data_IF_210919842161
#
_entry.id   IF_210919842161
#
_cell.length_a   1.000
_cell.length_b   1.000
_cell.length_c   1.000
_cell.angle_alpha   90.00
_cell.angle_beta   90.00
_cell.angle_gamma   90.00
#
_symmetry.space_group_name_H-M   'P 1'
#
loop_
_entity.id
_entity.type
_entity.pdbx_description
1 polymer ?
#
# COMPACT_ATOMS: atom_id res chain seq x y z
N UNK A 1 -6.92 -13.23 -0.29
CA UNK A 1 -7.87 -12.33 -0.76
C UNK A 1 -9.52 -13.00 -0.86
N UNK A 2 -9.52 -14.17 -1.51
CA UNK A 2 -10.47 -14.89 -1.81
C UNK A 2 -10.82 -14.95 -0.12
N UNK A 3 -10.56 -15.59 0.44
CA UNK A 3 -10.50 -16.38 1.53
C UNK A 3 -10.98 -15.32 3.07
N UNK A 4 -10.64 -14.15 2.79
CA UNK A 4 -10.82 -13.00 3.18
C UNK A 4 -12.42 -12.71 2.90
N UNK A 5 -12.96 -12.48 1.69
CA UNK A 5 -14.10 -12.57 1.16
C UNK A 5 -15.20 -12.88 1.84
N UNK A 6 -14.84 -14.36 2.34
CA UNK A 6 -15.68 -14.96 2.88
C UNK A 6 -16.44 -14.38 4.73
N UNK A 7 -15.67 -13.28 5.17
CA UNK A 7 -16.23 -12.31 6.14
C UNK A 7 -16.96 -11.82 5.91
N UNK A 8 -18.00 -11.82 6.18
CA UNK A 8 -19.43 -11.21 5.71
C UNK A 8 -19.86 -10.75 7.25
N UNK A 9 -19.68 -11.03 8.11
CA UNK A 9 -20.22 -10.61 9.75
C UNK A 9 -20.10 -9.00 10.02
N UNK A 10 -21.44 -8.60 9.92
CA UNK A 10 -21.14 -6.99 9.86
C UNK A 10 -22.20 -6.10 10.64
N UNK A 11 -22.14 -6.41 12.11
CA UNK A 11 -22.84 -6.45 13.60
C UNK A 11 -23.62 -4.59 13.01
N UNK A 12 -22.78 -4.19 12.50
CA UNK A 12 -22.77 -2.63 12.66
C UNK A 12 -23.39 -1.89 11.48
N UNK A 13 -23.29 -3.14 10.32
CA UNK A 13 -23.58 -2.43 9.06
C UNK A 13 -24.99 -2.27 8.82
N UNK A 14 -25.63 -2.00 7.55
CA UNK A 14 -27.00 -2.14 7.37
C UNK A 14 -27.12 -3.61 6.42
N UNK A 15 -27.95 -4.02 6.01
CA UNK A 15 -27.98 -5.91 5.54
C UNK A 15 -28.00 -5.44 4.05
N UNK A 16 -28.06 -4.56 3.41
CA UNK A 16 -27.49 -3.95 1.76
C UNK A 16 -26.13 -4.12 1.67
N UNK A 17 -25.27 -3.79 3.28
CA UNK A 17 -24.02 -3.79 2.53
C UNK A 17 -23.40 -5.44 2.61
N UNK A 18 -24.11 -6.28 3.70
CA UNK A 18 -23.85 -7.63 3.66
C UNK A 18 -24.40 -8.38 2.41
N UNK A 19 -25.15 -7.76 1.80
CA UNK A 19 -25.59 -8.70 0.51
C UNK A 19 -25.09 -8.35 -0.65
N UNK A 20 -24.52 -6.91 -1.09
CA UNK A 20 -23.92 -6.70 -1.76
C UNK A 20 -22.31 -6.86 -1.29
N UNK A 21 -21.46 -6.85 -0.26
CA UNK A 21 -20.38 -7.75 -0.33
C UNK A 21 -20.48 -9.54 -0.37
N UNK A 22 -21.70 -10.00 -0.61
CA UNK A 22 -21.64 -11.41 -0.87
C UNK A 22 -21.92 -11.31 -2.35
N UNK A 23 -23.00 -10.60 -2.90
CA UNK A 23 -22.93 -10.65 -4.10
C UNK A 23 -21.37 -10.41 -5.18
N UNK A 24 -20.77 -9.48 -4.75
CA UNK A 24 -20.07 -9.07 -5.93
C UNK A 24 -18.06 -9.02 -5.39
N UNK A 25 -18.27 -9.81 -3.64
CA UNK A 25 -16.53 -10.52 -3.29
C UNK A 25 -15.53 -9.47 -3.87
N UNK A 26 -15.83 -8.47 -3.78
CA UNK A 26 -14.66 -7.68 -4.52
C UNK A 26 -13.32 -7.88 -3.58
N UNK A 27 -12.18 -8.11 -4.47
CA UNK A 27 -10.54 -8.23 -4.02
C UNK A 27 -10.21 -6.85 -4.50
N UNK A 28 -8.83 -6.71 -4.45
CA UNK A 28 -8.30 -5.51 -4.65
C UNK A 28 -6.51 -6.19 -4.43
N UNK A 29 -6.50 -6.89 -5.51
CA UNK A 29 -5.09 -7.39 -5.78
C UNK A 29 -4.20 -6.43 -6.13
N UNK A 30 -3.01 -5.83 -5.83
CA UNK A 30 -2.03 -4.87 -5.89
C UNK A 30 -0.03 -5.07 -6.21
N UNK A 31 0.46 -4.59 -7.08
CA UNK A 31 2.09 -4.84 -6.79
C UNK A 31 2.38 -3.24 -6.39
N UNK A 32 3.27 -3.43 -5.36
CA UNK A 32 3.89 -2.14 -5.08
C UNK A 32 5.59 -2.63 -5.88
N UNK A 33 6.11 -1.33 -5.59
CA UNK A 33 7.75 -1.64 -6.32
C UNK A 33 7.72 -1.47 -7.62
N UNK A 34 6.68 -1.14 -8.67
CA UNK A 34 7.19 -1.34 -9.67
C UNK A 34 7.90 -0.55 -10.52
N UNK A 35 8.87 0.47 -9.68
CA UNK A 35 9.58 1.21 -10.31
C UNK A 35 11.17 0.57 -9.98
N UNK A 36 11.17 -0.28 -9.19
CA UNK A 36 12.22 -1.31 -8.71
C UNK A 36 12.84 -2.52 -9.60
N UNK A 37 11.14 -3.32 -9.88
CA UNK A 37 11.07 -3.89 -10.44
C UNK A 37 10.64 -4.06 -12.27
N UNK A 38 11.67 -4.13 -13.18
CA UNK A 38 11.72 -3.71 -14.75
C UNK A 38 10.60 -4.45 -15.16
N UNK A 39 10.60 -6.21 -14.83
CA UNK A 39 9.56 -7.24 -15.17
C UNK A 39 8.26 -6.54 -15.32
N UNK A 40 7.70 -6.42 -14.11
CA UNK A 40 6.53 -5.99 -13.63
C UNK A 40 6.13 -4.78 -14.22
N UNK A 41 6.64 -4.02 -15.26
CA UNK A 41 6.35 -2.62 -16.09
C UNK A 41 5.98 -3.39 -17.37
N UNK A 42 6.65 -4.13 -17.97
CA UNK A 42 5.82 -4.96 -18.93
C UNK A 42 4.36 -5.72 -19.31
N UNK A 43 3.63 -4.95 -20.14
CA UNK A 43 2.36 -5.38 -20.05
C UNK A 43 1.89 -6.83 -20.22
N UNK A 44 2.70 -7.54 -21.12
CA UNK A 44 2.29 -8.89 -21.25
C UNK A 44 2.56 -9.58 -19.85
N UNK A 45 3.47 -9.81 -19.00
CA UNK A 45 3.69 -9.77 -17.52
C UNK A 45 2.38 -9.72 -16.86
N UNK A 46 2.20 -8.15 -16.70
CA UNK A 46 1.13 -7.40 -16.04
C UNK A 46 -0.23 -8.32 -16.74
N UNK A 47 -0.53 -8.90 -17.54
CA UNK A 47 -1.55 -9.73 -17.97
C UNK A 47 -1.46 -10.65 -17.77
N UNK A 48 -0.45 -11.47 -17.11
CA UNK A 48 -0.52 -13.10 -16.90
C UNK A 48 -0.22 -12.95 -15.43
N UNK A 49 -0.35 -12.28 -15.04
CA UNK A 49 -0.84 -11.93 -13.43
C UNK A 49 -1.96 -12.11 -12.90
N UNK A 50 -2.43 -10.51 -13.96
CA UNK A 50 -4.14 -10.25 -13.56
C UNK A 50 -4.93 -11.82 -14.09
N UNK A 51 -4.61 -12.16 -14.83
CA UNK A 51 -5.26 -13.65 -15.43
C UNK A 51 -5.20 -15.01 -14.71
N UNK A 52 -4.10 -14.99 -14.05
CA UNK A 52 -3.71 -15.69 -12.55
C UNK A 52 -4.03 -15.51 -11.29
N UNK A 53 -4.52 -14.23 -11.11
CA UNK A 53 -5.43 -13.94 -9.94
C UNK A 53 -6.63 -14.08 -9.50
N UNK A 54 -7.19 -14.12 -11.33
CA UNK A 54 -8.23 -14.25 -11.60
C UNK A 54 -8.78 -15.75 -11.20
N UNK A 55 -7.66 -16.93 -12.06
CA UNK A 55 -8.04 -18.04 -12.27
C UNK A 55 -7.59 -18.84 -10.48
N UNK A 56 -6.91 -18.14 -9.51
CA UNK A 56 -6.77 -18.16 -8.39
C UNK A 56 -8.15 -17.86 -7.21
N UNK A 57 -8.58 -17.11 -8.00
CA UNK A 57 -10.13 -16.64 -7.24
C UNK A 57 -11.20 -17.22 -7.39
N UNK A 58 -11.25 -17.91 -8.70
CA UNK A 58 -12.64 -18.38 -9.00
C UNK A 58 -12.08 -20.24 -8.79
N UNK A 59 -11.34 -20.62 -8.61
CA UNK A 59 -10.69 -22.06 -8.04
C UNK A 59 -11.35 -21.75 -6.62
N UNK A 60 -10.87 -20.64 -5.73
CA UNK A 60 -11.49 -21.02 -4.81
C UNK A 60 -12.29 -20.76 -3.95
N UNK A 61 -12.98 -19.57 -4.98
CA UNK A 61 -14.60 -19.02 -4.73
C UNK A 61 -15.29 -20.39 -4.83
N UNK A 62 -15.43 -21.21 -5.88
CA UNK A 62 -16.26 -22.71 -6.03
C UNK A 62 -15.34 -23.58 -4.97
N UNK A 63 -14.25 -23.96 -4.36
CA UNK A 63 -14.09 -24.27 -3.31
C UNK A 63 -14.90 -23.93 -2.00
N UNK A 64 -14.70 -23.03 -1.58
CA UNK A 64 -15.56 -22.10 -0.90
C UNK A 64 -17.13 -22.01 -0.61
N UNK A 65 -17.31 -21.91 -2.00
CA UNK A 65 -19.18 -22.42 -2.54
C UNK A 65 -20.04 -20.99 -2.56
N UNK A 66 -19.12 -20.00 -3.04
CA UNK A 66 -19.13 -18.31 -2.71
C UNK A 66 -19.38 -17.77 -4.26
N UNK A 67 -20.04 -17.18 -4.21
CA UNK A 67 -19.59 -16.02 -5.71
C UNK A 67 -18.06 -16.28 -5.98
N UNK A 68 -17.85 -15.71 -7.32
CA UNK A 68 -16.49 -15.47 -7.79
C UNK A 68 -16.86 -13.55 -7.67
N UNK A 69 -15.44 -12.93 -7.23
CA UNK A 69 -15.10 -11.87 -7.14
C UNK A 69 -15.33 -11.22 -9.01
N UNK A 70 -15.99 -10.33 -8.65
CA UNK A 70 -16.47 -9.42 -9.87
C UNK A 70 -15.44 -8.60 -10.27
N UNK A 71 -14.41 -8.26 -9.55
CA UNK A 71 -12.96 -7.35 -9.24
C UNK A 71 -12.20 -7.76 -8.57
N UNK A 72 -10.92 -8.55 -9.36
CA UNK A 72 -9.71 -9.38 -8.44
C UNK A 72 -8.85 -8.80 -8.18
N UNK A 73 -8.27 -7.52 -9.36
CA UNK A 73 -7.18 -6.26 -9.62
C UNK A 73 -7.59 -5.09 -9.28
N UNK A 74 -6.58 -4.41 -8.57
CA UNK A 74 -6.70 -2.71 -8.92
C UNK A 74 -5.53 -2.10 -8.79
N UNK A 75 -5.43 -0.75 -8.92
CA UNK A 75 -4.41 0.05 -8.31
C UNK A 75 -4.70 0.85 -7.21
N UNK A 76 -3.74 0.21 -6.41
CA UNK A 76 -3.77 1.18 -4.58
C UNK A 76 -2.41 1.73 -4.49
N UNK A 77 -3.25 2.74 -3.44
CA UNK A 77 -1.53 3.58 -3.12
C UNK A 77 -1.62 2.55 -1.87
N UNK A 78 0.37 2.71 -2.15
CA UNK A 78 0.71 1.55 -1.16
C UNK A 78 0.74 1.39 0.22
N UNK A 79 0.57 3.24 0.71
CA UNK A 79 0.72 3.73 2.52
C UNK A 79 1.68 3.08 2.91
N UNK A 80 1.52 2.32 3.78
CA UNK A 80 3.13 2.00 4.59
C UNK A 80 3.56 0.65 4.11
N UNK A 81 2.81 -0.07 3.36
CA UNK A 81 3.03 -1.37 2.53
C UNK A 81 5.05 -0.94 2.14
N UNK A 82 5.13 -0.75 1.37
CA UNK A 82 6.12 -0.17 0.80
C UNK A 82 6.97 -0.16 1.18
N UNK A 83 6.79 0.97 2.45
CA UNK A 83 7.76 1.11 3.10
C UNK A 83 8.33 0.01 4.13
N UNK A 84 7.39 -0.92 4.81
CA UNK A 84 7.91 -2.26 5.44
C UNK A 84 8.86 -3.06 4.82
N UNK A 85 8.56 -3.16 3.32
CA UNK A 85 9.17 -4.08 2.22
C UNK A 85 9.75 -3.42 1.49
N UNK A 86 10.66 -1.94 2.20
CA UNK A 86 11.92 -1.51 1.37
C UNK A 86 11.58 -1.12 -0.58
N UNK A 87 10.42 -0.76 -0.62
CA UNK A 87 10.29 -0.65 -2.07
C UNK A 87 9.83 0.28 -2.69
N UNK A 88 9.62 0.71 -3.90
CA UNK A 88 9.12 2.31 -4.56
C UNK A 88 7.39 1.97 -4.01
N UNK A 89 6.83 2.81 -4.01
CA UNK A 89 5.53 2.98 -3.74
C UNK A 89 4.64 3.02 -4.71
N UNK A 90 4.00 1.77 -4.85
CA UNK A 90 2.91 1.03 -5.91
C UNK A 90 3.22 1.23 -7.65
N UNK A 91 2.79 2.46 -8.58
CA UNK A 91 3.22 2.77 -9.73
C UNK A 91 4.17 3.85 -9.41
N UNK A 92 4.33 4.13 -8.62
CA UNK A 92 5.29 5.57 -8.54
C UNK A 92 6.78 5.12 -8.02
N UNK A 93 7.94 5.80 -8.82
CA UNK A 93 9.23 6.04 -7.98
C UNK A 93 9.57 6.16 -7.26
N UNK A 94 10.90 6.27 -6.42
CA UNK A 94 11.13 6.20 -5.40
C UNK A 94 11.15 8.02 -4.98
N UNK A 95 11.12 8.08 -3.72
CA UNK A 95 11.28 9.71 -3.42
C UNK A 95 12.65 10.16 -4.01
N UNK A 96 13.57 10.06 -3.10
CA UNK A 96 14.87 10.57 -4.04
C UNK A 96 15.96 9.68 -3.58
N UNK A 97 17.30 9.36 -3.82
CA UNK A 97 18.19 9.05 -3.08
C UNK A 97 18.55 9.00 -1.66
N UNK A 98 18.54 9.84 -0.81
CA UNK A 98 18.06 10.46 0.59
C UNK A 98 17.15 10.58 0.64
N UNK A 99 16.54 10.70 1.49
CA UNK A 99 15.19 11.45 2.06
C UNK A 99 15.35 11.12 3.62
N UNK A 100 14.45 12.01 4.25
CA UNK A 100 14.15 12.29 5.61
C UNK A 100 12.70 11.53 6.05
N UNK A 101 12.18 10.07 6.54
CA UNK A 101 10.91 9.79 6.18
C UNK A 101 10.51 10.41 8.02
N UNK A 102 9.35 10.81 7.65
CA UNK A 102 8.44 11.60 9.06
C UNK A 102 7.47 10.60 9.34
N UNK A 103 7.57 9.78 10.45
CA UNK A 103 6.27 9.22 11.03
C UNK A 103 5.68 9.81 12.00
N UNK A 104 4.62 10.36 11.77
CA UNK A 104 3.44 10.82 13.11
C UNK A 104 2.91 9.92 14.10
N UNK A 105 3.22 10.19 15.65
CA UNK A 105 3.06 8.90 16.14
C UNK A 105 2.17 9.37 17.86
N UNK A 106 1.49 9.05 18.52
CA UNK A 106 0.82 9.65 19.71
C UNK A 106 2.06 9.61 20.37
N UNK A 107 1.57 10.61 21.40
CA UNK A 107 2.09 10.99 22.75
C UNK A 107 2.29 9.85 24.11
N UNK A 108 1.01 9.07 23.52
CA UNK A 108 0.79 8.12 24.32
C UNK A 108 1.34 6.51 24.35
N UNK A 109 1.53 6.67 23.58
CA UNK A 109 2.15 5.38 22.40
C UNK A 109 3.47 4.49 23.11
N UNK A 110 3.05 3.57 23.37
CA UNK A 110 4.27 2.89 23.99
C UNK A 110 5.21 2.53 23.20
N UNK A 111 5.30 2.44 22.20
CA UNK A 111 6.29 2.48 20.70
C UNK A 111 7.49 3.78 21.15
N UNK A 112 6.53 4.85 20.89
CA UNK A 112 6.91 6.58 21.10
C UNK A 112 7.87 6.97 22.37
N UNK A 113 6.81 6.15 23.33
CA UNK A 113 8.03 6.34 24.66
C UNK A 113 9.41 5.36 24.56
N UNK A 114 9.39 4.49 24.12
CA UNK A 114 10.42 3.50 23.66
C UNK A 114 11.35 4.31 22.92
N UNK A 115 11.12 5.05 21.93
CA UNK A 115 11.75 5.68 21.20
C UNK A 115 12.48 6.74 21.47
N UNK A 116 11.96 7.70 22.35
CA UNK A 116 12.17 8.72 23.00
C UNK A 116 13.37 8.44 24.09
N UNK A 117 13.43 7.47 24.52
CA UNK A 117 14.42 6.57 25.75
C UNK A 117 15.51 6.49 25.46
N UNK A 118 15.14 6.44 24.18
CA UNK A 118 16.35 5.81 23.21
C UNK A 118 17.18 6.60 22.31
N UNK A 119 16.59 8.15 22.71
CA UNK A 119 17.43 9.23 22.04
C UNK A 119 16.81 9.54 20.32
N UNK A 120 15.60 8.94 19.65
CA UNK A 120 15.26 8.73 18.49
C UNK A 120 15.11 10.22 18.34
N UNK A 121 15.02 10.84 16.95
CA UNK A 121 14.54 12.92 16.93
C UNK A 121 13.55 12.75 16.85
N UNK A 122 12.65 13.19 17.85
CA UNK A 122 11.10 13.68 17.44
C UNK A 122 11.10 14.81 17.54
N UNK A 123 9.93 15.99 17.32
CA UNK A 123 9.60 16.97 17.15
C UNK A 123 7.99 17.14 17.29
N UNK A 124 7.39 17.76 18.20
CA UNK A 124 5.78 18.01 17.75
C UNK A 124 5.40 18.29 17.09
N UNK A 125 4.42 17.90 16.51
CA UNK A 125 3.62 17.87 15.22
C UNK A 125 3.31 19.53 15.07
N UNK A 126 3.33 20.06 13.72
CA UNK A 126 3.03 20.98 13.30
C UNK A 126 1.99 22.04 14.21
N UNK A 127 1.71 23.08 14.64
CA UNK A 127 0.91 23.99 15.45
C UNK A 127 0.48 23.08 17.31
N UNK A 128 1.77 22.27 17.34
CA UNK A 128 1.65 21.90 18.74
C UNK A 128 2.85 22.87 19.36
N UNK A 129 2.77 22.70 20.86
CA UNK A 129 4.50 22.89 21.78
C UNK A 129 4.30 21.34 22.09
N UNK A 130 5.90 21.42 22.69
CA UNK A 130 6.47 20.29 23.82
C UNK A 130 6.07 20.24 24.21
N UNK A 131 5.26 20.96 25.21
CA UNK A 131 4.86 20.92 26.61
C UNK A 131 3.16 20.07 26.37
N UNK A 132 2.42 20.86 25.00
CA UNK A 132 0.96 20.23 25.17
C UNK A 132 0.95 19.05 24.27
N UNK A 133 2.17 18.28 23.11
CA UNK A 133 1.96 18.13 22.33
C UNK A 133 1.54 16.73 22.35
N UNK A 134 -0.06 16.36 21.86
CA UNK A 134 -0.47 15.04 21.99
C UNK A 134 0.42 13.90 20.56
N UNK A 135 0.91 14.01 20.10
CA UNK A 135 1.14 13.48 18.40
C UNK A 135 2.92 14.22 18.47
N UNK A 136 3.76 13.46 18.06
CA UNK A 136 5.10 13.64 17.80
C UNK A 136 5.49 13.32 16.68
N UNK A 137 6.25 13.96 15.64
CA UNK A 137 6.80 13.76 14.39
C UNK A 137 8.19 12.62 14.76
N UNK A 138 8.58 11.65 14.60
CA UNK A 138 9.87 10.64 14.44
C UNK A 138 10.39 11.19 13.18
N UNK A 139 11.84 11.20 12.85
CA UNK A 139 12.26 11.44 11.82
C UNK A 139 13.35 10.28 11.89
N UNK A 140 13.53 9.50 10.47
CA UNK A 140 14.25 8.40 10.31
C UNK A 140 14.84 9.06 8.47
N UNK A 141 16.47 8.56 8.55
CA UNK A 141 17.12 9.00 7.58
C UNK A 141 16.57 7.57 6.60
N UNK A 142 16.22 8.15 4.98
CA UNK A 142 16.58 6.78 4.73
C UNK A 142 17.58 6.89 3.48
N UNK A 143 17.87 6.09 2.54
CA UNK A 143 19.08 6.22 1.10
C UNK A 143 18.03 4.50 0.72
N UNK A 144 17.58 5.03 -0.68
CA UNK A 144 17.20 4.22 -1.89
C UNK A 144 18.32 3.50 -2.11
N UNK A 145 18.37 2.24 -2.42
CA UNK A 145 19.38 1.13 -3.31
C UNK A 145 19.90 2.15 -4.44
N UNK A 146 20.97 1.38 -4.61
CA UNK A 146 22.04 1.92 -4.95
C UNK A 146 21.47 1.82 -6.69
N UNK A 147 21.52 2.79 -7.80
CA UNK A 147 20.67 2.69 -9.67
C UNK A 147 18.93 3.29 -9.33
N UNK A 148 18.64 3.22 -8.20
CA UNK A 148 17.28 3.12 -7.81
C UNK A 148 16.31 4.15 -8.90
N UNK A 149 15.18 4.49 -9.17
CA UNK A 149 14.48 5.08 -9.73
C UNK A 149 14.21 6.09 -9.48
N UNK A 150 14.39 7.30 -8.89
CA UNK A 150 13.65 8.65 -8.18
C UNK A 150 12.42 9.05 -9.07
N UNK A 151 12.17 10.20 -8.96
CA UNK A 151 11.08 11.28 -9.22
C UNK A 151 11.32 12.21 -9.78
N UNK A 152 12.91 12.36 -9.84
CA UNK A 152 13.33 13.68 -10.68
C UNK A 152 14.18 12.81 -12.14
N UNK A 153 14.18 11.25 -12.04
CA UNK A 153 14.58 10.24 -13.10
C UNK A 153 13.94 10.35 -14.48
N UNK A 154 12.32 10.50 -13.86
CA UNK A 154 11.05 10.14 -14.71
C UNK A 154 10.09 11.10 -15.05
N UNK A 155 10.27 11.85 -16.38
CA UNK A 155 8.93 12.79 -16.81
C UNK A 155 7.94 12.25 -16.62
N UNK A 156 6.37 13.35 -16.19
CA UNK A 156 5.06 13.28 -16.05
C UNK A 156 4.61 12.43 -16.89
N UNK A 157 5.02 12.69 -18.24
CA UNK A 157 4.40 11.92 -19.83
C UNK A 157 4.61 10.33 -18.94
N UNK A 158 5.98 10.24 -19.06
CA UNK A 158 6.75 8.32 -18.81
C UNK A 158 5.55 8.04 -17.89
N UNK A 159 5.09 8.94 -16.58
CA UNK A 159 4.45 7.97 -15.58
C UNK A 159 2.95 8.09 -15.79
N UNK A 160 2.55 9.02 -16.60
CA UNK A 160 1.16 8.54 -17.48
C UNK A 160 1.11 7.43 -18.03
N UNK A 161 2.11 7.33 -19.01
CA UNK A 161 2.39 5.78 -19.69
C UNK A 161 2.21 4.92 -19.27
N UNK A 162 3.26 4.80 -18.08
CA UNK A 162 3.12 3.38 -16.77
C UNK A 162 2.12 3.20 -16.02
N UNK A 163 0.91 4.74 -15.72
CA UNK A 163 -0.40 4.34 -15.45
C UNK A 163 -1.14 3.53 -16.52
N UNK A 164 -1.31 3.98 -17.41
CA UNK A 164 -1.96 3.60 -18.97
C UNK A 164 -1.49 1.77 -18.91
N UNK A 165 -0.22 1.48 -18.66
CA UNK A 165 -0.02 0.21 -18.84
C UNK A 165 -1.11 -0.29 -17.00
N UNK A 166 -0.74 -0.22 -16.13
CA UNK A 166 -1.11 -0.34 -15.23
C UNK A 166 -2.43 -1.07 -14.91
N UNK A 167 -3.23 0.00 -15.53
CA UNK A 167 -5.05 0.28 -15.47
C UNK A 167 -5.43 -0.59 -16.50
#
# INVERSE_FOLDING_TARGET
GTYQSTLTYFPYLSKEWKKNCEKERLLGVSITGQWDCAIVRDPKVLEKLKNEAIRVNKKYAQKFGINQSTCVTCVKPSGNTSQTVDCSSGMHTRHAPYYIRRVRISATDALFKMLKDQGVPHYPEVGQSREDATTFVLEFPIKAPDGAICKDDVGAIDQLEHWKVVK
#
